data_IF_655826628817
#
_entry.id   IF_655826628817
#
_cell.length_a   1.000
_cell.length_b   1.000
_cell.length_c   1.000
_cell.angle_alpha   90.00
_cell.angle_beta   90.00
_cell.angle_gamma   90.00
#
_symmetry.space_group_name_H-M   'P 1'
#
loop_
_entity.id
_entity.type
_entity.pdbx_description
1 polymer ?
#
# COMPACT_ATOMS: atom_id res chain seq x y z
N UNK A 1 32.98 5.95 23.36
CA UNK A 1 32.23 6.85 22.33
C UNK A 1 31.85 5.44 21.35
N UNK A 2 32.20 4.43 20.77
CA UNK A 2 31.32 3.45 19.95
C UNK A 2 29.55 3.49 20.87
N UNK A 3 29.18 3.29 21.67
CA UNK A 3 27.84 2.92 22.06
C UNK A 3 26.85 4.78 21.45
N UNK A 4 27.56 5.72 22.02
CA UNK A 4 27.13 6.89 21.41
C UNK A 4 27.10 7.25 20.19
N UNK A 5 28.10 6.78 19.25
CA UNK A 5 27.67 6.52 18.01
C UNK A 5 26.58 6.00 17.42
N UNK A 6 26.11 4.97 17.99
CA UNK A 6 25.27 3.54 17.33
C UNK A 6 23.79 4.42 18.33
N UNK A 7 23.95 5.01 19.53
CA UNK A 7 22.82 5.54 19.37
C UNK A 7 22.42 6.89 18.81
N UNK A 8 23.32 7.45 18.39
CA UNK A 8 22.82 8.49 17.54
C UNK A 8 22.52 8.28 15.66
N UNK A 9 23.19 6.92 15.49
CA UNK A 9 22.84 6.52 14.28
C UNK A 9 21.42 5.64 14.28
N UNK A 10 21.18 4.89 15.59
CA UNK A 10 19.88 4.61 15.72
C UNK A 10 18.77 5.86 15.98
N UNK A 11 18.73 7.16 16.45
CA UNK A 11 18.11 7.79 16.95
C UNK A 11 17.66 8.66 15.29
N UNK A 12 18.95 8.76 14.55
CA UNK A 12 18.41 9.32 13.19
C UNK A 12 18.03 8.21 12.03
N UNK A 13 17.97 7.15 12.13
CA UNK A 13 17.30 6.30 11.34
C UNK A 13 15.69 5.94 11.81
N UNK A 14 15.52 6.12 13.07
CA UNK A 14 14.18 6.15 13.76
C UNK A 14 13.61 7.74 13.28
N UNK A 15 14.32 8.77 13.21
CA UNK A 15 13.75 9.91 12.52
C UNK A 15 13.44 9.96 11.56
N UNK A 16 14.24 9.63 10.63
CA UNK A 16 14.01 9.40 9.29
C UNK A 16 12.84 8.54 8.79
N UNK A 17 12.56 7.21 9.51
CA UNK A 17 12.08 6.48 9.11
C UNK A 17 10.18 7.33 9.39
N UNK A 18 9.95 7.96 11.03
CA UNK A 18 9.05 8.82 11.64
C UNK A 18 8.65 9.49 10.37
N UNK A 19 9.64 10.76 10.01
CA UNK A 19 9.73 11.54 8.40
C UNK A 19 9.01 10.71 7.59
N UNK A 20 9.22 9.80 7.16
CA UNK A 20 8.64 9.16 5.96
C UNK A 20 7.43 8.75 6.34
N UNK A 21 7.18 8.04 7.40
CA UNK A 21 5.46 7.99 7.34
C UNK A 21 4.68 9.27 8.07
N UNK A 22 4.81 10.70 7.81
CA UNK A 22 4.60 11.93 7.70
C UNK A 22 4.15 11.89 6.33
N UNK A 23 4.72 12.03 5.35
CA UNK A 23 5.12 12.38 4.42
C UNK A 23 3.69 11.56 3.70
N UNK A 24 3.77 9.81 3.88
CA UNK A 24 2.82 8.72 3.41
C UNK A 24 1.66 9.63 4.02
N UNK A 25 1.36 9.24 5.40
CA UNK A 25 0.26 10.17 5.80
C UNK A 25 -0.58 11.12 5.27
N UNK A 26 0.09 12.13 4.98
CA UNK A 26 0.10 13.40 4.32
C UNK A 26 -0.22 13.00 2.94
N UNK A 27 0.27 12.69 2.29
CA UNK A 27 -0.21 12.31 0.45
C UNK A 27 -1.47 11.54 0.75
N UNK A 28 -1.59 10.30 1.86
CA UNK A 28 -2.98 9.62 1.48
C UNK A 28 -4.36 10.36 2.39
N UNK A 29 -4.00 11.36 3.21
CA UNK A 29 -4.77 12.57 3.67
C UNK A 29 -5.24 13.51 2.22
N UNK A 30 -4.41 14.15 1.17
CA UNK A 30 -4.67 14.98 0.69
C UNK A 30 -5.15 13.93 -0.42
N UNK A 31 -5.46 12.47 -0.76
CA UNK A 31 -5.70 11.94 -2.20
C UNK A 31 -7.57 11.73 -1.46
N UNK A 32 -7.59 11.40 -0.10
CA UNK A 32 -9.06 11.61 0.29
C UNK A 32 -9.45 12.65 -0.01
N UNK A 33 -9.13 13.77 0.82
CA UNK A 33 -9.42 14.94 0.75
C UNK A 33 -10.05 15.44 -1.05
N UNK A 34 -9.46 14.82 -2.13
CA UNK A 34 -9.88 14.71 -3.56
C UNK A 34 -11.01 14.16 -3.71
N UNK A 35 -11.05 13.44 -3.41
CA UNK A 35 -11.76 12.18 -3.50
C UNK A 35 -13.26 12.21 -2.81
N UNK A 36 -12.93 13.20 -1.34
CA UNK A 36 -14.14 13.59 -0.63
C UNK A 36 -15.30 14.40 -1.04
N UNK A 37 -14.12 15.55 -1.94
CA UNK A 37 -14.64 16.64 -2.23
C UNK A 37 -15.33 16.54 -3.74
N UNK A 38 -15.46 15.47 -4.65
CA UNK A 38 -15.82 15.13 -5.63
C UNK A 38 -16.83 14.21 -5.50
N UNK A 39 -16.75 13.31 -3.85
CA UNK A 39 -18.11 12.72 -3.96
C UNK A 39 -19.49 13.50 -3.07
N UNK A 40 -18.85 14.92 -2.41
CA UNK A 40 -19.72 16.29 -2.13
C UNK A 40 -20.38 16.48 -3.23
N UNK A 41 -19.31 16.80 -4.37
CA UNK A 41 -20.61 17.48 -5.70
C UNK A 41 -21.46 16.54 -6.16
N UNK A 42 -20.88 15.09 -6.44
CA UNK A 42 -21.63 14.20 -6.59
C UNK A 42 -22.95 14.51 -5.95
N UNK A 43 -23.15 13.98 -4.77
CA UNK A 43 -24.17 14.15 -3.93
C UNK A 43 -24.97 15.20 -4.12
N UNK A 44 -24.31 16.40 -4.22
CA UNK A 44 -25.58 17.49 -4.51
C UNK A 44 -26.05 17.49 -5.94
N UNK A 45 -25.36 16.81 -7.31
CA UNK A 45 -26.12 16.20 -7.92
C UNK A 45 -27.34 15.10 -7.85
N UNK A 46 -27.19 14.60 -7.15
CA UNK A 46 -28.14 13.64 -6.60
C UNK A 46 -29.03 13.67 -6.03
N UNK A 47 -29.11 14.74 -5.41
CA UNK A 47 -30.57 16.02 -5.13
C UNK A 47 -30.63 16.66 -5.86
N UNK A 48 -30.06 17.35 -6.48
CA UNK A 48 -30.70 18.19 -7.74
C UNK A 48 -31.58 17.20 -8.81
N UNK A 49 -31.13 16.00 -9.15
CA UNK A 49 -32.08 14.99 -10.02
C UNK A 49 -32.82 14.49 -8.98
N UNK A 50 -33.05 14.41 -7.69
CA UNK A 50 -34.52 13.81 -6.70
C UNK A 50 -35.31 15.15 -7.12
N UNK A 51 -34.88 16.29 -6.94
CA UNK A 51 -35.95 17.50 -6.67
C UNK A 51 -36.13 18.01 -8.16
N UNK A 52 -35.19 17.80 -9.21
CA UNK A 52 -36.13 18.47 -10.23
C UNK A 52 -36.57 17.87 -11.40
N UNK A 53 -36.41 16.81 -10.80
CA UNK A 53 -37.23 16.17 -11.95
C UNK A 53 -38.73 15.38 -11.26
N UNK A 54 -39.49 16.03 -12.37
CA UNK A 54 -41.17 15.62 -12.39
C UNK A 54 -41.60 14.40 -13.44
N UNK A 55 -41.96 13.75 -12.98
CA UNK A 55 -42.95 12.72 -14.29
C UNK A 55 -44.19 12.65 -14.61
N UNK A 56 -44.71 12.93 -15.50
CA UNK A 56 -46.27 13.18 -15.66
C UNK A 56 -46.94 12.03 -15.37
N UNK A 57 -48.07 11.98 -14.86
CA UNK A 57 -48.83 10.37 -13.99
C UNK A 57 -48.86 9.70 -15.06
N UNK A 58 -49.05 9.48 -16.50
CA UNK A 58 -49.00 8.49 -17.95
C UNK A 58 -48.16 7.72 -17.79
N UNK A 59 -46.73 8.28 -17.20
CA UNK A 59 -45.22 7.22 -17.31
C UNK A 59 -45.38 6.39 -16.52
N UNK A 60 -44.66 4.66 -17.31
CA UNK A 60 -45.20 3.44 -16.47
C UNK A 60 -44.12 3.49 -14.80
N UNK A 61 -45.25 3.43 -13.77
CA UNK A 61 -44.16 3.67 -12.54
C UNK A 61 -43.35 2.70 -11.97
N UNK A 62 -42.55 1.44 -12.22
CA UNK A 62 -41.78 1.11 -12.31
C UNK A 62 -40.37 1.65 -13.09
N UNK A 63 -40.57 2.39 -14.06
CA UNK A 63 -39.23 3.29 -14.88
C UNK A 63 -38.77 3.88 -13.70
N UNK A 64 -40.14 4.92 -13.83
CA UNK A 64 -40.15 5.55 -12.56
C UNK A 64 -39.22 5.50 -10.91
N UNK A 65 -40.40 4.67 -10.82
CA UNK A 65 -39.63 4.67 -9.48
C UNK A 65 -37.95 3.75 -9.29
N UNK A 66 -37.14 2.79 -10.57
CA UNK A 66 -36.00 2.55 -10.90
C UNK A 66 -35.58 3.78 -10.86
N UNK A 67 -35.61 5.08 -11.40
CA UNK A 67 -34.87 5.99 -11.59
C UNK A 67 -34.52 6.60 -10.09
N UNK A 68 -35.78 6.39 -9.57
CA UNK A 68 -35.65 7.24 -8.03
C UNK A 68 -34.19 6.63 -6.72
N UNK A 69 -35.30 5.26 -7.37
CA UNK A 69 -34.29 4.37 -6.78
C UNK A 69 -32.74 4.32 -6.71
N UNK A 70 -32.16 4.74 -7.77
CA UNK A 70 -30.58 4.37 -8.32
C UNK A 70 -30.42 5.71 -8.10
N UNK A 71 -31.33 6.88 -8.19
CA UNK A 71 -31.09 8.52 -7.47
C UNK A 71 -30.45 8.62 -6.13
N UNK A 72 -30.83 7.62 -5.53
CA UNK A 72 -31.10 7.64 -3.75
C UNK A 72 -29.76 7.11 -3.62
N UNK A 73 -29.20 5.60 -4.75
CA UNK A 73 -28.14 4.85 -3.81
C UNK A 73 -26.88 5.60 -4.59
N UNK A 74 -27.11 6.41 -5.52
CA UNK A 74 -26.03 7.97 -5.91
C UNK A 74 -25.96 8.87 -4.38
N UNK A 75 -27.20 8.70 -4.00
CA UNK A 75 -26.94 10.45 -2.76
C UNK A 75 -26.57 9.35 -1.67
N UNK A 76 -27.15 8.43 -1.01
CA UNK A 76 -26.55 7.98 0.21
C UNK A 76 -24.84 7.44 0.08
N UNK A 77 -24.86 6.98 -1.25
CA UNK A 77 -23.52 6.26 -1.63
C UNK A 77 -22.26 7.46 -1.18
N UNK A 78 -22.41 8.97 -1.89
CA UNK A 78 -20.94 9.69 -1.96
C UNK A 78 -21.29 10.12 -0.47
N UNK A 79 -22.80 10.15 -0.07
CA UNK A 79 -22.61 10.86 1.37
C UNK A 79 -21.83 9.45 2.72
N UNK A 80 -21.96 8.72 2.14
CA UNK A 80 -21.70 7.37 3.04
C UNK A 80 -19.78 7.73 2.61
N UNK A 81 -19.70 8.20 1.30
CA UNK A 81 -18.48 8.12 1.20
C UNK A 81 -17.53 9.29 2.07
N UNK A 82 -18.09 10.35 1.80
CA UNK A 82 -17.85 11.46 2.55
C UNK A 82 -17.73 11.35 4.07
N UNK A 83 -18.48 10.88 4.53
CA UNK A 83 -18.35 10.66 6.14
C UNK A 83 -17.34 9.72 6.04
N UNK A 84 -16.92 8.90 5.41
CA UNK A 84 -15.53 7.91 5.47
C UNK A 84 -14.53 8.65 5.44
N UNK A 85 -14.55 9.13 4.80
CA UNK A 85 -13.11 9.79 4.62
C UNK A 85 -12.79 10.90 5.60
N UNK A 86 -14.20 11.90 5.80
CA UNK A 86 -13.83 12.64 7.25
C UNK A 86 -13.57 11.99 8.52
N UNK A 87 -13.81 10.64 8.73
CA UNK A 87 -13.95 10.17 10.37
C UNK A 87 -12.13 9.46 9.44
N UNK A 88 -11.69 8.84 9.04
CA UNK A 88 -10.42 8.30 7.97
C UNK A 88 -9.58 9.69 8.40
N UNK A 89 -10.02 10.46 8.21
CA UNK A 89 -8.99 11.76 8.50
C UNK A 89 -8.66 12.05 9.46
N UNK A 90 -10.10 12.68 9.92
CA UNK A 90 -10.24 12.93 11.67
C UNK A 90 -9.41 12.01 12.63
N UNK A 91 -9.64 11.05 12.47
CA UNK A 91 -9.15 9.77 13.30
C UNK A 91 -7.54 9.30 12.87
N UNK A 92 -7.08 9.06 11.57
CA UNK A 92 -6.16 8.75 11.09
C UNK A 92 -4.92 9.92 11.61
N UNK A 93 -5.06 11.31 11.28
CA UNK A 93 -4.15 12.31 11.96
C UNK A 93 -4.31 12.81 13.42
N UNK A 94 -5.05 12.22 14.25
CA UNK A 94 -5.42 12.34 15.87
C UNK A 94 -4.34 11.21 16.15
N UNK A 95 -4.26 10.38 15.69
CA UNK A 95 -3.40 9.03 16.14
C UNK A 95 -1.91 9.27 15.68
N UNK A 96 -2.17 9.67 14.40
CA UNK A 96 -0.34 10.25 14.11
C UNK A 96 0.03 11.66 14.48
N UNK A 97 -0.29 12.68 15.53
CA UNK A 97 -0.02 13.39 15.86
C UNK A 97 -0.06 13.14 17.38
N UNK A 98 -0.53 12.40 17.88
CA UNK A 98 -1.25 12.59 19.46
C UNK A 98 -1.01 11.47 20.25
N UNK A 99 -0.71 10.16 19.19
CA UNK A 99 -0.79 8.86 20.11
C UNK A 99 1.10 8.44 20.50
N UNK A 100 1.25 7.46 21.07
CA UNK A 100 2.48 7.14 21.60
C UNK A 100 3.42 6.86 20.48
N UNK A 101 4.70 6.80 20.63
CA UNK A 101 5.64 6.36 20.26
C UNK A 101 5.36 4.58 18.98
N UNK A 102 5.15 5.00 17.66
CA UNK A 102 4.52 3.96 16.61
C UNK A 102 3.22 4.12 16.11
N UNK A 103 2.60 5.35 16.95
CA UNK A 103 1.05 5.42 16.39
C UNK A 103 0.74 5.77 14.76
N UNK A 104 1.90 6.67 14.60
CA UNK A 104 1.82 6.99 13.82
C UNK A 104 2.21 5.97 12.36
N UNK A 105 2.83 5.18 12.38
CA UNK A 105 2.56 3.74 11.43
C UNK A 105 1.19 2.96 11.46
N UNK A 106 0.95 2.99 12.69
CA UNK A 106 -0.52 2.47 12.94
C UNK A 106 -1.65 3.13 12.32
N UNK A 107 -1.49 4.43 11.92
CA UNK A 107 -2.57 5.38 11.44
C UNK A 107 -2.07 5.26 9.76
N UNK A 108 -1.18 5.12 9.48
CA UNK A 108 -0.86 5.15 8.00
C UNK A 108 -1.41 3.76 7.81
N UNK A 109 -0.83 2.64 8.15
CA UNK A 109 -1.91 1.62 7.93
C UNK A 109 -3.16 1.38 8.08
N UNK A 110 -3.51 1.84 9.03
CA UNK A 110 -5.01 1.83 9.07
C UNK A 110 -5.57 3.36 7.79
N UNK A 111 -5.07 4.19 7.65
CA UNK A 111 -5.48 4.92 6.50
C UNK A 111 -5.66 4.01 5.24
N UNK A 112 -4.43 3.32 4.94
CA UNK A 112 -4.46 1.95 4.11
C UNK A 112 -5.11 1.35 3.29
N UNK A 113 -5.84 0.53 4.62
CA UNK A 113 -6.52 -0.81 4.82
C UNK A 113 -8.04 0.09 4.71
N UNK A 114 -8.31 1.25 4.60
CA UNK A 114 -9.64 1.82 4.78
C UNK A 114 -9.78 2.56 3.47
N UNK A 115 -9.09 2.76 2.64
CA UNK A 115 -8.67 2.65 0.89
C UNK A 115 -9.61 2.12 0.23
N UNK A 116 -9.65 0.92 0.54
CA UNK A 116 -10.41 0.29 -0.81
C UNK A 116 -11.91 0.12 -0.30
N UNK A 117 -11.88 0.40 0.62
CA UNK A 117 -13.63 0.55 1.40
C UNK A 117 -14.23 1.72 0.37
N UNK A 118 -13.17 2.79 0.65
CA UNK A 118 -13.94 4.21 0.44
C UNK A 118 -14.15 4.36 -1.14
N UNK A 119 -13.31 3.97 -1.57
CA UNK A 119 -13.13 3.56 -3.00
C UNK A 119 -14.64 2.81 -3.90
N UNK A 120 -14.71 2.03 -3.14
CA UNK A 120 -15.77 0.73 -3.32
C UNK A 120 -17.01 1.45 -2.90
N UNK A 121 -17.72 2.41 -1.73
CA UNK A 121 -18.55 3.02 -1.97
C UNK A 121 -18.46 4.05 -2.69
N UNK A 122 -17.54 5.23 -2.79
CA UNK A 122 -17.52 5.94 -4.36
C UNK A 122 -17.78 5.19 -5.36
N UNK A 123 -17.28 4.45 -6.38
CA UNK A 123 -17.60 3.39 -7.29
C UNK A 123 -19.18 3.13 -7.41
N UNK A 124 -19.15 2.40 -6.30
CA UNK A 124 -20.75 1.98 -6.26
C UNK A 124 -22.13 3.37 -6.49
N UNK A 125 -21.78 4.46 -6.46
CA UNK A 125 -22.33 6.06 -5.95
C UNK A 125 -22.50 5.83 -7.55
N UNK A 126 -20.85 6.62 -8.04
CA UNK A 126 -21.03 6.68 -9.96
C UNK A 126 -21.58 5.77 -10.69
N UNK A 127 -21.98 4.35 -10.23
CA UNK A 127 -22.54 3.28 -11.06
C UNK A 127 -24.07 3.70 -10.76
N UNK A 128 -24.62 3.84 -10.09
CA UNK A 128 -25.78 4.70 -9.62
C UNK A 128 -26.05 5.78 -9.83
N UNK A 129 -25.06 6.07 -10.37
CA UNK A 129 -25.18 8.04 -11.07
C UNK A 129 -25.94 7.65 -12.86
N UNK A 130 -24.95 6.82 -13.04
CA UNK A 130 -25.02 6.40 -14.75
C UNK A 130 -26.11 5.51 -14.72
N UNK A 131 -26.53 4.56 -13.84
CA UNK A 131 -27.64 4.03 -14.21
C UNK A 131 -29.21 5.03 -14.40
N UNK A 132 -29.22 5.76 -13.36
CA UNK A 132 -30.34 6.73 -12.90
C UNK A 132 -30.13 7.77 -14.18
N UNK A 133 -28.83 7.83 -14.63
CA UNK A 133 -28.77 8.79 -16.00
C UNK A 133 -29.36 8.09 -17.28
N UNK A 134 -29.31 6.57 -17.59
CA UNK A 134 -29.64 5.88 -18.48
C UNK A 134 -30.98 5.51 -18.38
N UNK A 135 -31.69 5.59 -17.45
CA UNK A 135 -33.32 5.35 -16.70
C UNK A 135 -34.10 6.83 -17.52
N UNK A 136 -33.43 8.10 -16.99
CA UNK A 136 -34.15 9.09 -17.36
C UNK A 136 -33.60 9.55 -18.71
N UNK A 137 -32.64 9.15 -19.17
CA UNK A 137 -32.38 9.51 -20.86
C UNK A 137 -33.83 8.72 -21.61
N UNK A 138 -34.04 7.55 -21.39
CA UNK A 138 -35.32 6.79 -21.70
C UNK A 138 -36.76 7.30 -21.54
N UNK A 139 -36.58 7.92 -20.19
CA UNK A 139 -38.24 8.60 -19.45
C UNK A 139 -38.38 10.12 -20.26
N UNK A 140 -37.21 10.63 -20.38
CA UNK A 140 -37.65 12.18 -20.48
C UNK A 140 -37.51 12.38 -22.65
N UNK A 141 -36.21 11.56 -23.31
CA UNK A 141 -36.10 12.39 -25.04
C UNK A 141 -36.80 10.88 -25.51
N UNK A 142 -36.91 11.73 -27.16
CA UNK A 142 -37.89 11.08 -28.07
C UNK A 142 -36.06 9.27 -28.36
N UNK A 143 -37.08 8.75 -28.75
CA UNK A 143 -36.37 6.85 -28.73
C UNK A 143 -34.81 7.13 -29.29
N UNK A 144 -34.29 7.83 -30.40
CA UNK A 144 -33.08 8.13 -31.22
C UNK A 144 -32.39 8.80 -30.10
N UNK A 145 -32.57 10.03 -29.87
CA UNK A 145 -32.22 10.69 -29.02
C UNK A 145 -31.32 9.54 -27.60
N UNK A 146 -32.29 9.20 -27.21
CA UNK A 146 -32.35 8.53 -26.07
C UNK A 146 -31.47 7.41 -26.34
N UNK A 147 -31.24 6.42 -27.44
CA UNK A 147 -30.14 5.69 -28.11
C UNK A 147 -28.67 6.18 -28.08
N UNK A 148 -29.03 7.95 -28.61
CA UNK A 148 -27.58 7.99 -28.78
C UNK A 148 -26.76 8.44 -27.53
N UNK A 149 -27.49 8.91 -26.31
CA UNK A 149 -27.28 9.44 -24.85
C UNK A 149 -26.68 8.13 -24.30
N UNK A 150 -27.55 7.11 -24.84
CA UNK A 150 -27.32 5.60 -23.73
C UNK A 150 -26.19 5.45 -24.03
N UNK A 151 -25.61 5.45 -26.01
CA UNK A 151 -24.34 5.09 -26.36
C UNK A 151 -22.84 6.08 -25.91
N UNK A 152 -23.49 7.08 -25.57
CA UNK A 152 -22.46 8.21 -25.14
C UNK A 152 -22.08 7.76 -23.64
N UNK A 153 -22.74 7.48 -22.42
CA UNK A 153 -22.89 7.02 -21.76
C UNK A 153 -22.16 5.50 -21.10
N UNK A 154 -22.61 4.87 -22.48
CA UNK A 154 -21.87 3.29 -21.57
C UNK A 154 -20.58 3.31 -21.90
N UNK A 155 -20.73 4.15 -23.83
CA UNK A 155 -18.82 4.20 -23.60
C UNK A 155 -18.35 5.11 -22.72
N UNK A 156 -18.72 5.88 -21.98
CA UNK A 156 -17.71 6.85 -20.87
C UNK A 156 -18.09 5.68 -19.96
N UNK A 157 -18.60 5.08 -19.31
CA UNK A 157 -18.57 3.51 -18.51
C UNK A 157 -17.37 3.05 -18.89
N UNK A 158 -17.60 2.44 -20.18
CA UNK A 158 -16.08 1.34 -20.34
C UNK A 158 -15.03 2.13 -20.84
N UNK A 159 -14.95 2.90 -21.08
CA UNK A 159 -13.50 3.60 -21.18
C UNK A 159 -12.77 4.03 -19.53
N UNK A 160 -14.17 4.53 -19.12
CA UNK A 160 -13.42 4.77 -17.44
C UNK A 160 -13.17 3.45 -16.79
N UNK A 161 -14.22 2.20 -16.67
CA UNK A 161 -13.12 0.73 -16.18
C UNK A 161 -12.05 -0.07 -17.11
N UNK A 162 -11.57 0.56 -18.11
CA UNK A 162 -10.70 0.63 -18.98
C UNK A 162 -9.57 1.10 -18.77
N UNK A 163 -9.89 2.38 -17.81
CA UNK A 163 -8.65 3.08 -17.66
C UNK A 163 -8.68 2.98 -15.93
N UNK A 164 -9.57 2.24 -15.55
CA UNK A 164 -9.22 1.78 -14.22
C UNK A 164 -8.37 0.70 -13.80
N UNK A 165 -9.06 -0.36 -14.24
CA UNK A 165 -7.92 -1.84 -15.00
C UNK A 165 -6.75 -1.59 -15.49
N UNK A 166 -6.59 -0.82 -16.14
CA UNK A 166 -5.29 -0.74 -16.65
C UNK A 166 -4.39 0.34 -15.62
N UNK A 167 -5.30 1.27 -14.93
CA UNK A 167 -3.64 1.63 -13.96
C UNK A 167 -4.12 0.43 -12.69
N UNK A 168 -5.17 0.01 -11.66
CA UNK A 168 -4.64 -1.39 -11.72
C UNK A 168 -3.30 -1.97 -11.63
N UNK A 169 -3.34 -2.40 -13.29
CA UNK A 169 -2.15 -3.38 -13.35
C UNK A 169 -0.95 -2.34 -13.40
N UNK A 170 -1.14 -1.13 -13.75
CA UNK A 170 0.07 -0.48 -13.67
C UNK A 170 0.51 0.00 -12.52
N UNK A 171 0.07 -0.55 -11.24
CA UNK A 171 0.51 -0.11 -10.19
C UNK A 171 0.29 -1.21 -9.30
N UNK A 172 0.12 -2.70 -9.94
CA UNK A 172 -0.08 -3.94 -9.03
C UNK A 172 1.36 -3.56 -9.32
N UNK A 173 1.98 -3.37 -7.93
CA UNK A 173 3.59 -3.78 -7.42
C UNK A 173 4.18 -5.23 -7.24
N UNK A 174 4.68 -5.62 -8.01
CA UNK A 174 4.74 -7.18 -8.07
C UNK A 174 6.55 -7.28 -7.42
N UNK A 175 6.50 -7.51 -5.84
CA UNK A 175 7.06 -7.71 -4.63
C UNK A 175 8.42 -8.47 -5.43
N UNK A 176 8.10 -9.51 -6.30
CA UNK A 176 9.34 -9.81 -7.13
C UNK A 176 10.07 -9.11 -8.04
N UNK A 177 10.22 -7.98 -8.33
CA UNK A 177 10.85 -6.94 -8.94
C UNK A 177 11.19 -5.78 -7.93
N UNK A 178 10.67 -5.72 -6.64
CA UNK A 178 11.36 -5.19 -5.85
C UNK A 178 12.94 -5.75 -5.85
N UNK A 179 13.75 -4.98 -6.59
CA UNK A 179 15.21 -5.26 -6.73
C UNK A 179 15.71 -5.92 -4.79
N UNK A 180 16.18 -7.09 -4.73
CA UNK A 180 15.99 -7.45 -3.35
C UNK A 180 17.64 -6.49 -3.14
N UNK A 181 17.47 -5.91 -1.48
CA UNK A 181 18.80 -4.80 -1.37
C UNK A 181 19.89 -6.08 -1.76
N UNK A 182 19.96 -6.89 -1.79
CA UNK A 182 21.30 -7.82 -2.42
C UNK A 182 21.35 -7.30 -3.68
N UNK A 183 20.63 -7.69 -4.61
CA UNK A 183 20.83 -7.17 -6.05
C UNK A 183 21.35 -5.82 -5.95
N UNK A 184 20.92 -4.79 -5.06
CA UNK A 184 21.52 -3.31 -5.04
C UNK A 184 23.27 -3.19 -4.73
N UNK A 185 23.42 -3.71 -3.72
CA UNK A 185 24.38 -4.46 -2.78
C UNK A 185 25.28 -5.35 -3.72
N UNK A 186 25.00 -6.15 -4.44
CA UNK A 186 25.53 -6.76 -5.41
C UNK A 186 26.16 -6.11 -7.06
N UNK A 187 25.10 -4.86 -7.34
CA UNK A 187 25.51 -4.46 -8.50
C UNK A 187 27.11 -3.95 -8.06
N UNK A 188 28.02 -3.85 -9.33
CA UNK A 188 29.41 -3.17 -9.40
C UNK A 188 29.44 -2.17 -9.15
N UNK A 189 28.00 -1.63 -9.97
CA UNK A 189 28.07 -0.06 -10.18
C UNK A 189 28.03 1.01 -8.75
N UNK A 190 27.22 0.54 -8.01
CA UNK A 190 27.42 1.51 -6.97
C UNK A 190 28.87 1.39 -6.08
N UNK A 191 29.54 2.50 -6.40
CA UNK A 191 31.39 2.60 -5.46
C UNK A 191 30.57 2.56 -3.98
N UNK A 192 31.34 1.84 -2.92
CA UNK A 192 30.75 2.39 -1.45
C UNK A 192 30.93 3.85 -1.18
N UNK A 193 31.70 4.74 -2.19
CA UNK A 193 31.75 5.92 -2.39
C UNK A 193 30.74 6.98 -1.97
N UNK A 194 29.31 6.03 -2.82
CA UNK A 194 28.03 6.73 -2.72
C UNK A 194 27.36 6.20 -1.79
N UNK A 195 27.34 5.67 -1.11
CA UNK A 195 27.06 5.13 0.55
C UNK A 195 27.72 5.88 1.59
N UNK A 196 29.10 6.12 1.41
CA UNK A 196 29.77 6.91 2.34
C UNK A 196 29.26 8.26 2.44
N UNK A 197 29.22 8.73 0.88
CA UNK A 197 28.29 10.63 1.10
C UNK A 197 26.77 11.12 1.16
N UNK A 198 26.27 9.69 1.39
CA UNK A 198 24.73 9.65 1.06
C UNK A 198 24.41 9.49 3.18
N UNK A 199 25.25 8.69 3.18
CA UNK A 199 25.54 8.54 5.14
C UNK A 199 26.15 9.63 6.11
N UNK A 200 26.64 9.80 5.34
CA UNK A 200 27.80 10.85 6.11
C UNK A 200 28.57 10.41 7.44
N UNK A 201 28.83 9.15 6.64
CA UNK A 201 29.43 7.95 7.89
C UNK A 201 30.83 7.74 7.21
N UNK A 202 31.92 7.86 8.14
CA UNK A 202 33.48 7.77 7.62
C UNK A 202 34.05 6.66 6.80
N UNK A 203 34.23 7.16 5.68
CA UNK A 203 34.27 5.85 4.42
C UNK A 203 35.52 4.74 5.16
N UNK A 204 36.19 4.55 5.98
CA UNK A 204 36.99 3.55 7.38
C UNK A 204 36.42 2.50 7.81
N UNK A 205 35.33 3.48 8.64
CA UNK A 205 33.92 2.91 9.24
C UNK A 205 33.07 2.18 8.41
N UNK A 206 32.62 2.91 7.79
CA UNK A 206 31.74 1.66 6.39
C UNK A 206 31.84 0.50 6.29
N UNK A 207 33.99 1.15 5.78
CA UNK A 207 34.23 -0.87 4.92
C UNK A 207 34.14 -1.37 5.98
N UNK A 208 34.87 -1.55 7.19
CA UNK A 208 34.98 -2.17 8.52
C UNK A 208 33.54 -2.67 8.73
N UNK A 209 32.39 -1.84 8.95
CA UNK A 209 31.15 -2.27 8.85
C UNK A 209 30.67 -3.47 7.67
N UNK A 210 31.02 -3.20 6.96
CA UNK A 210 30.49 -3.94 5.63
C UNK A 210 31.03 -5.58 6.08
N UNK A 211 32.54 -5.19 5.70
CA UNK A 211 33.59 -6.40 6.00
C UNK A 211 32.90 -7.42 7.37
N UNK A 212 32.50 -6.89 8.41
CA UNK A 212 32.16 -7.64 9.36
C UNK A 212 30.89 -7.91 9.05
N UNK A 213 30.24 -7.42 8.16
CA UNK A 213 28.35 -8.39 7.90
C UNK A 213 28.67 -8.87 7.13
N UNK A 214 29.93 -8.98 6.22
CA UNK A 214 30.01 -9.75 4.91
C UNK A 214 30.90 -11.40 5.84
N UNK A 215 31.49 -11.15 6.71
CA UNK A 215 31.84 -12.04 7.42
C UNK A 215 30.70 -12.65 8.22
N UNK A 216 30.11 -12.36 8.96
CA UNK A 216 28.58 -13.03 9.73
C UNK A 216 28.06 -13.52 8.92
N UNK A 217 27.73 -12.97 7.41
CA UNK A 217 27.01 -14.00 6.73
C UNK A 217 27.54 -14.95 5.87
N UNK A 218 28.99 -14.91 5.98
CA UNK A 218 29.26 -16.29 5.43
C UNK A 218 29.36 -17.38 6.47
N UNK A 219 29.50 -16.81 7.68
CA UNK A 219 29.80 -17.95 8.77
C UNK A 219 27.75 -18.68 8.73
N UNK A 220 26.83 -18.12 9.04
CA UNK A 220 25.31 -18.06 8.89
C UNK A 220 25.72 -18.78 7.86
N UNK A 221 25.60 -18.70 6.48
CA UNK A 221 25.68 -19.69 5.74
C UNK A 221 26.54 -20.99 5.75
N UNK A 222 27.29 -20.93 5.73
CA UNK A 222 28.01 -21.63 6.06
C UNK A 222 27.29 -23.08 7.39
N UNK A 223 27.31 -22.33 8.54
CA UNK A 223 25.97 -22.96 9.00
C UNK A 223 24.62 -23.82 8.95
N UNK A 224 24.15 -23.04 8.17
CA UNK A 224 23.06 -23.50 7.16
C UNK A 224 23.03 -24.23 6.55
N UNK A 225 24.03 -24.42 5.68
CA UNK A 225 24.59 -25.68 4.55
C UNK A 225 24.65 -27.08 5.79
N UNK A 226 25.81 -26.60 6.73
CA UNK A 226 26.16 -27.74 7.47
C UNK A 226 25.31 -28.51 8.23
N UNK A 227 24.64 -27.91 8.56
CA UNK A 227 22.91 -28.01 8.90
C UNK A 227 21.83 -28.82 8.14
N UNK A 228 21.92 -28.33 7.05
CA UNK A 228 21.13 -29.50 6.17
C UNK A 228 21.90 -30.35 5.75
N UNK A 229 23.20 -31.04 5.64
CA UNK A 229 23.70 -32.65 5.59
C UNK A 229 23.88 -32.68 6.99
N UNK A 230 22.74 -32.68 7.80
CA UNK A 230 22.96 -33.32 9.09
C UNK A 230 24.01 -33.38 10.30
N UNK A 231 24.92 -32.38 10.06
CA UNK A 231 25.81 -32.35 11.21
C UNK A 231 25.52 -31.33 12.39
N UNK A 232 25.24 -32.38 13.03
CA UNK A 232 24.48 -31.72 14.34
C UNK A 232 25.16 -30.85 15.33
N UNK A 233 26.84 -30.78 15.14
CA UNK A 233 27.51 -29.74 15.81
C UNK A 233 28.32 -29.42 15.19
N UNK A 234 28.68 -27.92 15.26
CA UNK A 234 29.48 -27.14 14.84
C UNK A 234 30.38 -26.61 15.79
N UNK A 235 31.56 -26.56 16.11
CA UNK A 235 32.55 -26.13 17.33
C UNK A 235 33.65 -24.87 16.51
N UNK A 236 33.06 -23.84 16.53
CA UNK A 236 34.22 -22.52 15.69
C UNK A 236 34.94 -22.40 16.35
N UNK A 237 36.43 -22.89 16.75
CA UNK A 237 37.53 -22.64 17.92
C UNK A 237 38.29 -21.17 17.50
N UNK A 238 38.42 -20.37 18.08
CA UNK A 238 39.15 -19.28 17.80
C UNK A 238 40.67 -19.76 18.20
N UNK A 239 41.65 -19.36 17.21
CA UNK A 239 43.06 -19.64 17.33
C UNK A 239 43.29 -18.04 17.45
N UNK A 240 44.54 -18.03 18.27
CA UNK A 240 45.18 -16.54 18.65
C UNK A 240 46.00 -15.77 17.34
N UNK A 241 45.95 -16.96 16.10
CA UNK A 241 46.74 -16.41 15.02
C UNK A 241 45.79 -15.80 13.93
N UNK A 242 44.38 -15.38 13.97
CA UNK A 242 43.66 -14.38 13.28
C UNK A 242 42.70 -15.05 12.21
N UNK A 243 42.78 -16.75 11.74
CA UNK A 243 42.28 -17.33 10.90
C UNK A 243 41.63 -18.47 11.36
N UNK A 244 40.02 -18.55 10.95
CA UNK A 244 39.08 -19.18 12.37
C UNK A 244 39.18 -20.49 11.11
N UNK A 245 40.11 -21.74 12.03
CA UNK A 245 39.74 -23.19 11.91
C UNK A 245 38.31 -23.71 11.99
N UNK A 246 37.83 -24.32 10.94
CA UNK A 246 36.56 -25.22 11.26
C UNK A 246 36.73 -26.38 11.15
N UNK A 247 36.29 -26.70 12.19
CA UNK A 247 36.47 -28.73 12.67
C UNK A 247 34.85 -29.15 12.62
N UNK A 248 35.07 -29.56 11.88
CA UNK A 248 33.53 -30.83 11.73
C UNK A 248 33.33 -32.28 12.64
N UNK A 249 32.89 -32.18 13.44
CA UNK A 249 33.14 -33.48 14.27
C UNK A 249 31.87 -34.55 13.45
N UNK A 250 32.27 -35.22 12.97
CA UNK A 250 30.82 -36.46 12.76
C UNK A 250 30.93 -37.17 14.21
N UNK A 251 29.62 -37.12 14.79
CA UNK A 251 28.81 -38.47 15.30
C UNK A 251 28.81 -39.75 14.77
N UNK A 252 29.66 -40.34 14.69
CA UNK A 252 29.76 -41.87 14.45
C UNK A 252 29.29 -42.25 15.86
N UNK A 253 28.19 -42.66 16.00
CA UNK A 253 27.79 -43.54 17.45
C UNK A 253 28.19 -44.80 16.62
N UNK A 254 28.62 -45.29 17.34
CA UNK A 254 28.85 -47.15 17.20
C UNK A 254 27.88 -47.57 18.27
N UNK A 255 27.38 -47.98 17.48
CA UNK A 255 26.36 -49.42 17.44
C UNK A 255 27.48 -50.84 18.10
N UNK A 256 27.84 -51.04 18.80
CA UNK A 256 28.53 -52.13 19.87
C UNK A 256 27.74 -52.44 20.80
N UNK A 257 26.88 -53.67 20.64
CA UNK A 257 26.92 -55.01 21.67
C UNK A 257 26.07 -54.81 22.66
N UNK A 258 25.36 -55.70 22.85
CA UNK A 258 25.00 -56.02 23.95
C UNK A 258 23.50 -57.04 23.72
N UNK A 259 23.65 -58.12 24.23
CA UNK A 259 22.70 -59.35 24.35
C UNK A 259 21.25 -59.23 24.90
#
# INVERSE_FOLDING_TARGET
MLAADKLELTSLIKKSATDLKGKELELSKSNFEAVGTQAAVLAGFAVCMIVKIDFPDDVNPLSSSLYYFFAVVNLVGNIACVASVACVNIMGTSLGLRGPDGSMLQAADGMHKQRERIFWAFTTALVGCALATLVLAWLKMQPVTAALCTAVVLYGVASGVKVTLHVQNLFQYKETESGKVDDVLSSETVGPEFFVRQLGVDSDTLIQLLAKIRRRRQVLLLVALARRDGLNSMVVRRQAAGTPEVIFRTSSVLLAGGQ
#
